data_IF_477510796967
#
_entry.id   IF_477510796967
#
_cell.length_a   1.000
_cell.length_b   1.000
_cell.length_c   1.000
_cell.angle_alpha   90.00
_cell.angle_beta   90.00
_cell.angle_gamma   90.00
#
_symmetry.space_group_name_H-M   'P 1'
#
loop_
_entity.id
_entity.type
_entity.pdbx_description
1 polymer ?
#
# COMPACT_ATOMS: atom_id res chain seq x y z
N UNK A 1 -35.74 24.41 -38.29
CA UNK A 1 -34.61 23.82 -38.24
C UNK A 1 -33.83 24.84 -37.34
N UNK A 2 -33.46 24.70 -36.02
CA UNK A 2 -32.86 25.54 -35.51
C UNK A 2 -31.64 25.17 -34.86
N UNK A 3 -30.27 25.71 -35.52
CA UNK A 3 -28.89 25.16 -35.07
C UNK A 3 -28.39 25.48 -33.79
N UNK A 4 -28.23 24.45 -32.91
CA UNK A 4 -28.07 24.59 -31.66
C UNK A 4 -26.75 24.78 -31.52
N UNK A 5 -26.03 26.12 -30.98
CA UNK A 5 -24.74 26.65 -30.84
C UNK A 5 -24.28 25.47 -29.75
N UNK A 6 -23.29 24.93 -29.92
CA UNK A 6 -22.90 23.94 -28.28
C UNK A 6 -22.12 24.67 -27.82
N UNK A 7 -22.39 24.97 -26.69
CA UNK A 7 -21.25 25.83 -25.94
C UNK A 7 -20.02 25.17 -25.46
N UNK A 8 -19.20 26.42 -26.07
CA UNK A 8 -17.65 25.50 -25.98
C UNK A 8 -17.37 25.85 -24.36
N UNK A 9 -17.31 24.71 -24.09
CA UNK A 9 -17.17 24.31 -22.33
C UNK A 9 -15.74 25.13 -22.15
N UNK A 10 -15.63 25.62 -21.07
CA UNK A 10 -13.51 26.10 -20.69
C UNK A 10 -13.24 25.83 -20.68
N UNK A 11 -12.05 26.27 -20.64
CA UNK A 11 -10.76 25.30 -21.00
C UNK A 11 -9.85 25.19 -19.01
N UNK A 12 -9.60 24.04 -18.93
CA UNK A 12 -8.84 24.10 -17.27
C UNK A 12 -8.16 25.71 -17.24
N UNK A 13 -7.73 26.53 -17.71
CA UNK A 13 -7.38 27.56 -16.96
C UNK A 13 -8.42 28.79 -16.57
N UNK A 14 -9.57 28.75 -17.40
CA UNK A 14 -10.81 29.35 -16.79
C UNK A 14 -10.99 29.76 -15.49
N UNK A 15 -10.08 28.55 -14.39
CA UNK A 15 -10.49 28.73 -13.36
C UNK A 15 -9.43 29.66 -12.52
N UNK A 16 -8.36 30.14 -12.93
CA UNK A 16 -7.29 31.01 -12.33
C UNK A 16 -7.66 32.25 -12.62
N UNK A 17 -7.17 33.32 -11.95
CA UNK A 17 -7.01 34.84 -12.18
C UNK A 17 -6.20 35.29 -13.42
N UNK A 18 -6.26 36.11 -13.62
CA UNK A 18 -5.78 36.74 -15.05
C UNK A 18 -3.84 36.80 -14.49
N UNK A 19 -3.91 37.59 -13.05
CA UNK A 19 -2.87 37.80 -12.88
C UNK A 19 -2.21 36.54 -11.79
N UNK A 20 -2.51 35.43 -12.11
CA UNK A 20 -2.24 34.75 -10.69
C UNK A 20 -1.23 33.48 -11.72
N UNK A 21 0.25 33.47 -10.71
CA UNK A 21 1.48 33.59 -11.10
C UNK A 21 1.24 31.61 -11.08
N UNK A 22 1.19 30.81 -12.12
CA UNK A 22 0.87 29.43 -12.15
C UNK A 22 2.49 29.09 -11.94
N UNK A 23 2.79 28.21 -11.28
CA UNK A 23 4.12 27.30 -11.60
C UNK A 23 3.47 26.09 -11.82
N UNK A 24 3.99 25.25 -13.22
CA UNK A 24 3.87 24.46 -13.68
C UNK A 24 5.55 23.18 -12.95
N UNK A 25 5.42 22.07 -12.50
CA UNK A 25 6.28 21.36 -11.93
C UNK A 25 6.24 20.50 -13.36
N UNK A 26 7.25 20.14 -13.77
CA UNK A 26 7.23 18.77 -14.35
C UNK A 26 8.27 17.86 -13.88
N UNK A 27 8.55 16.38 -13.14
CA UNK A 27 9.37 15.83 -12.96
C UNK A 27 10.34 15.72 -14.15
N UNK A 28 11.46 15.55 -14.14
CA UNK A 28 12.13 14.98 -15.00
C UNK A 28 11.95 13.51 -15.33
N UNK A 29 11.67 12.63 -16.01
CA UNK A 29 11.24 11.31 -16.36
C UNK A 29 12.31 10.56 -15.65
N UNK A 30 11.88 9.37 -15.55
CA UNK A 30 12.93 8.29 -14.36
C UNK A 30 12.46 6.85 -14.65
N UNK A 31 12.95 5.83 -14.95
CA UNK A 31 12.99 4.30 -14.65
C UNK A 31 13.19 3.98 -13.47
N UNK A 32 13.34 4.73 -12.77
CA UNK A 32 13.83 4.08 -10.78
C UNK A 32 12.41 3.55 -10.42
N UNK A 33 12.77 2.95 -9.64
CA UNK A 33 11.71 2.31 -9.00
C UNK A 33 11.42 2.58 -7.63
N UNK A 34 10.42 3.34 -7.71
CA UNK A 34 9.81 4.17 -6.36
C UNK A 34 9.35 3.87 -5.92
N UNK A 35 9.66 3.49 -4.19
CA UNK A 35 9.10 3.15 -3.33
C UNK A 35 8.26 3.91 -2.56
N UNK A 36 6.62 4.02 -3.65
CA UNK A 36 5.57 4.62 -3.58
C UNK A 36 4.42 4.73 -2.00
N UNK A 37 4.31 4.97 -1.40
CA UNK A 37 2.95 4.38 -0.62
C UNK A 37 1.81 4.05 -1.54
N UNK A 38 1.01 3.86 -1.62
CA UNK A 38 -0.30 2.66 -2.40
C UNK A 38 -0.05 2.67 -4.05
N UNK A 39 1.35 2.82 -4.47
CA UNK A 39 1.55 2.28 -6.18
C UNK A 39 2.37 1.27 -5.94
N UNK A 40 1.93 0.57 -7.06
CA UNK A 40 3.69 -0.55 -7.30
C UNK A 40 2.50 -2.08 -6.67
N UNK A 41 3.91 -2.62 -6.00
CA UNK A 41 3.68 -3.66 -5.29
C UNK A 41 3.65 -4.10 -4.13
N UNK A 42 2.54 -4.71 -3.48
CA UNK A 42 3.04 -4.74 -2.15
C UNK A 42 3.29 -6.46 -1.96
N UNK A 43 3.96 -6.45 -0.33
CA UNK A 43 4.51 -7.74 0.37
C UNK A 43 3.01 -8.50 0.38
N UNK A 44 3.09 -9.79 0.48
CA UNK A 44 1.87 -10.69 0.63
C UNK A 44 1.87 -11.83 1.53
N UNK A 45 0.86 -11.68 2.70
CA UNK A 45 1.30 -12.12 3.79
C UNK A 45 2.40 -12.20 5.14
N UNK A 46 2.98 -11.21 4.46
CA UNK A 46 4.43 -10.91 5.48
C UNK A 46 4.94 -9.75 5.22
N UNK A 47 6.02 -9.33 5.51
CA UNK A 47 6.73 -7.53 5.67
C UNK A 47 7.91 -7.88 4.86
N UNK A 48 8.32 -6.97 5.03
CA UNK A 48 9.68 -6.64 4.02
C UNK A 48 10.73 -7.31 4.77
N UNK A 49 12.16 -8.03 4.64
CA UNK A 49 12.56 -8.69 5.51
C UNK A 49 12.37 -9.93 5.62
N UNK A 50 11.21 -10.01 6.07
CA UNK A 50 10.58 -11.54 5.97
C UNK A 50 11.00 -13.15 5.38
N UNK A 51 11.42 -14.26 5.58
CA UNK A 51 11.49 -14.98 4.79
C UNK A 51 10.13 -15.63 3.57
N UNK A 52 10.36 -16.29 2.30
CA UNK A 52 9.27 -16.16 1.15
C UNK A 52 8.58 -17.37 2.22
N UNK A 53 7.84 -17.69 1.54
CA UNK A 53 7.16 -19.61 1.98
C UNK A 53 8.21 -20.44 1.16
N UNK A 54 8.28 -21.75 2.03
CA UNK A 54 9.30 -22.54 1.18
C UNK A 54 8.82 -23.14 0.18
N UNK A 55 9.31 -23.10 -1.49
CA UNK A 55 9.13 -23.52 -2.44
C UNK A 55 8.09 -22.60 -3.28
N UNK A 56 7.16 -23.18 -3.63
CA UNK A 56 6.16 -22.85 -4.49
C UNK A 56 4.80 -22.43 -4.61
N UNK A 57 4.34 -22.37 -3.24
CA UNK A 57 3.28 -22.51 -2.83
C UNK A 57 3.29 -21.24 -1.41
N UNK A 58 1.83 -20.88 -1.40
CA UNK A 58 1.40 -19.68 -0.45
C UNK A 58 0.43 -19.96 0.17
N UNK A 59 -0.38 -19.49 1.76
CA UNK A 59 -1.26 -19.95 2.13
C UNK A 59 -1.77 -18.50 2.32
N UNK A 60 -3.35 -18.41 1.72
CA UNK A 60 -4.41 -17.19 1.67
C UNK A 60 -5.21 -16.94 2.73
N UNK A 61 -5.08 -17.85 3.46
CA UNK A 61 -5.82 -18.47 4.90
C UNK A 61 -5.46 -17.64 5.93
N UNK A 62 -3.84 -17.57 6.21
CA UNK A 62 -3.23 -17.46 7.63
C UNK A 62 -2.29 -16.04 6.82
N UNK A 63 -2.86 -15.26 7.51
CA UNK A 63 -1.08 -14.37 7.80
C UNK A 63 -0.78 -14.26 8.76
N UNK A 64 0.21 -13.33 9.25
CA UNK A 64 1.02 -13.67 10.57
C UNK A 64 0.32 -13.45 11.52
N UNK A 65 0.58 -14.31 12.54
CA UNK A 65 -0.16 -13.54 14.10
C UNK A 65 0.99 -13.95 15.06
N UNK A 66 2.22 -14.05 14.74
CA UNK A 66 3.48 -13.79 15.60
C UNK A 66 4.51 -13.12 14.87
N UNK A 67 4.86 -11.97 15.87
CA UNK A 67 5.45 -10.92 15.21
C UNK A 67 6.99 -11.03 15.91
N UNK A 68 7.87 -11.41 15.51
CA UNK A 68 9.13 -11.42 16.07
C UNK A 68 9.69 -9.92 16.13
N UNK A 69 10.85 -9.35 17.08
CA UNK A 69 11.50 -8.83 16.80
C UNK A 69 11.89 -8.02 15.63
N UNK A 70 11.96 -6.74 14.88
CA UNK A 70 12.84 -6.37 13.55
C UNK A 70 14.13 -6.41 13.76
N UNK A 71 14.55 -7.28 13.04
CA UNK A 71 16.50 -7.03 13.17
C UNK A 71 17.02 -6.05 12.60
N UNK A 72 16.03 -5.11 11.60
CA UNK A 72 16.62 -4.09 10.61
C UNK A 72 16.88 -3.88 9.19
N UNK A 73 16.68 -5.49 8.71
CA UNK A 73 16.78 -5.99 7.62
C UNK A 73 15.47 -6.32 6.97
N UNK A 74 15.40 -5.04 5.94
CA UNK A 74 14.03 -4.84 4.81
C UNK A 74 14.63 -5.68 3.56
N UNK A 75 15.37 -6.19 3.19
CA UNK A 75 15.48 -7.07 1.88
C UNK A 75 14.54 -7.77 1.32
N UNK A 76 13.80 -7.91 0.90
CA UNK A 76 13.33 -8.89 -0.10
C UNK A 76 14.37 -10.07 -1.02
N UNK A 77 14.44 -11.26 -0.82
CA UNK A 77 14.96 -12.25 -1.52
C UNK A 77 13.97 -12.42 -3.27
N UNK A 78 14.60 -11.94 -4.00
CA UNK A 78 14.10 -12.24 -5.37
C UNK A 78 13.01 -10.95 -5.36
N UNK A 79 12.95 -10.01 -4.81
CA UNK A 79 11.37 -9.42 -5.59
C UNK A 79 12.17 -7.80 -4.69
N UNK A 80 11.26 -6.46 -5.22
CA UNK A 80 11.68 -5.32 -4.63
C UNK A 80 10.97 -4.99 -3.04
N UNK A 81 12.17 -4.04 -2.56
CA UNK A 81 11.32 -3.86 -1.03
C UNK A 81 9.98 -2.77 -1.62
N UNK A 82 8.93 -2.73 -1.22
CA UNK A 82 7.78 -1.78 -0.96
C UNK A 82 7.40 -1.32 0.42
N UNK A 83 6.82 -0.13 -0.08
CA UNK A 83 5.84 0.34 1.39
C UNK A 83 4.77 0.16 1.67
N UNK A 84 3.65 -0.97 0.90
CA UNK A 84 2.67 -1.25 1.48
C UNK A 84 2.82 -3.37 1.66
N UNK A 85 2.00 -3.63 2.86
CA UNK A 85 2.10 -5.13 3.00
C UNK A 85 0.56 -5.39 3.15
N UNK A 86 0.36 -6.70 2.63
CA UNK A 86 -1.13 -7.06 2.40
C UNK A 86 -0.69 -7.76 3.42
N UNK A 87 -1.58 -8.34 4.38
CA UNK A 87 -1.76 -9.41 5.26
C UNK A 87 -3.13 -9.64 5.64
N UNK A 88 -3.89 -10.93 5.33
CA UNK A 88 -5.15 -11.02 5.65
C UNK A 88 -5.27 -12.41 6.41
N UNK A 89 -6.56 -12.55 7.43
CA UNK A 89 -6.85 -13.50 8.19
C UNK A 89 -8.16 -13.87 7.84
N UNK A 90 -8.52 -15.26 8.19
CA UNK A 90 -9.79 -15.47 7.98
C UNK A 90 -10.69 -14.81 9.27
N UNK A 91 -11.58 -14.42 9.83
CA UNK A 91 -12.73 -13.98 10.73
C UNK A 91 -12.65 -14.80 11.99
N UNK A 92 -12.54 -16.08 11.87
CA UNK A 92 -12.21 -17.00 12.78
C UNK A 92 -10.74 -17.35 13.69
N UNK A 93 -9.79 -16.57 13.02
CA UNK A 93 -8.27 -16.04 13.80
C UNK A 93 -8.50 -15.36 14.14
N UNK A 94 -8.93 -14.08 13.78
CA UNK A 94 -9.52 -12.88 14.81
C UNK A 94 -10.33 -12.69 16.10
N UNK A 95 -11.58 -13.60 15.34
CA UNK A 95 -12.27 -14.01 16.51
C UNK A 95 -12.71 -15.69 16.50
N UNK A 96 -11.51 -15.94 17.58
CA UNK A 96 -11.32 -17.65 17.53
C UNK A 96 -13.08 -18.19 18.22
N UNK A 97 -13.35 -17.17 19.38
CA UNK A 97 -14.69 -17.51 20.06
C UNK A 97 -15.61 -16.30 19.95
N UNK A 98 -16.27 -16.56 20.20
CA UNK A 98 -17.58 -15.04 19.85
C UNK A 98 -16.44 -13.80 20.85
N UNK A 99 -16.57 -12.90 20.77
CA UNK A 99 -16.71 -11.81 21.68
C UNK A 99 -15.36 -11.70 22.46
N UNK A 100 -14.57 -12.50 22.19
CA UNK A 100 -12.68 -12.91 22.16
C UNK A 100 -11.76 -12.47 20.82
N UNK A 101 -11.92 -10.89 20.72
CA UNK A 101 -11.14 -10.43 20.01
C UNK A 101 -9.41 -11.21 20.06
N UNK A 102 -8.74 -11.59 19.42
CA UNK A 102 -7.46 -11.70 19.20
C UNK A 102 -6.53 -9.93 18.59
N UNK A 103 -6.97 -9.02 19.64
CA UNK A 103 -6.43 -8.04 19.04
C UNK A 103 -4.92 -7.53 19.47
N UNK A 104 -4.33 -8.66 19.36
CA UNK A 104 -2.31 -8.60 19.44
C UNK A 104 -2.09 -8.76 18.27
N UNK A 105 -3.00 -9.73 17.42
CA UNK A 105 -2.82 -9.62 15.46
C UNK A 105 -2.89 -8.48 15.23
N UNK A 106 -3.73 -7.76 15.34
CA UNK A 106 -4.06 -6.51 14.54
C UNK A 106 -2.83 -5.33 15.13
N UNK A 107 -2.67 -5.01 16.30
CA UNK A 107 -1.79 -4.04 17.04
C UNK A 107 -0.38 -4.87 16.79
N UNK A 108 0.14 -5.93 16.38
CA UNK A 108 1.55 -6.49 15.86
C UNK A 108 1.96 -6.52 14.92
N UNK A 109 1.01 -6.97 14.12
CA UNK A 109 0.78 -6.19 12.47
C UNK A 109 1.05 -5.02 12.30
N UNK A 110 0.49 -3.81 12.74
CA UNK A 110 0.33 -2.45 12.29
C UNK A 110 1.35 -1.92 12.82
N UNK A 111 2.12 -2.42 14.17
CA UNK A 111 3.73 -2.59 14.94
C UNK A 111 4.69 -2.79 13.81
N UNK A 112 5.04 -4.47 13.10
CA UNK A 112 5.97 -4.38 12.65
C UNK A 112 5.52 -3.53 11.16
N UNK A 113 4.83 -3.15 10.58
CA UNK A 113 4.66 -2.61 9.18
C UNK A 113 5.39 -1.04 9.70
N UNK A 114 4.62 -0.76 10.37
CA UNK A 114 5.31 0.69 10.84
C UNK A 114 7.20 0.49 11.29
N UNK A 115 7.55 -0.43 12.09
CA UNK A 115 9.14 -0.36 12.27
C UNK A 115 9.75 -0.99 11.07
N UNK A 116 8.75 -1.25 9.88
CA UNK A 116 9.82 -1.31 8.53
C UNK A 116 9.27 -0.17 7.49
N UNK A 117 8.38 0.99 8.30
CA UNK A 117 8.06 1.82 7.33
C UNK A 117 7.32 1.54 5.75
N UNK A 118 6.47 0.60 6.14
CA UNK A 118 5.26 -0.17 5.47
C UNK A 118 4.04 0.31 5.84
N UNK A 119 3.08 0.54 5.52
CA UNK A 119 1.50 0.82 5.35
C UNK A 119 1.23 -0.81 5.52
N UNK A 120 -0.12 -1.16 6.02
CA UNK A 120 -0.48 -2.35 6.29
C UNK A 120 -2.16 -2.15 5.67
N UNK A 121 -2.10 -3.23 4.96
CA UNK A 121 -3.44 -3.40 3.90
C UNK A 121 -4.24 -4.72 4.96
N UNK A 122 -5.39 -4.38 5.20
CA UNK A 122 -6.19 -6.01 5.91
C UNK A 122 -7.53 -6.11 5.44
#
# INVERSE_FOLDING_TARGET
MAEVKKEKGGYWRDVFDRNEVIQRVRPTESGEYLLNPHKGTTTFQRFNGDPLYPGLMWNDREGPVEFKPFDGNLKNERYPQTRMAYCRWLWSVIEPEKGKFRWDIIDGALEAARLRNQTLQM
#
